data_IF_745226854280
#
_entry.id   IF_745226854280
#
_cell.length_a   1.000
_cell.length_b   1.000
_cell.length_c   1.000
_cell.angle_alpha   90.00
_cell.angle_beta   90.00
_cell.angle_gamma   90.00
#
_symmetry.space_group_name_H-M   'P 1'
#
loop_
_entity.id
_entity.type
_entity.pdbx_description
1 polymer ?
#
# COMPACT_ATOMS: atom_id res chain seq x y z
N UNK A 1 -19.23 8.82 7.95
CA UNK A 1 -18.55 9.38 7.78
C UNK A 1 -17.46 9.32 7.92
N UNK A 2 -16.46 8.38 6.69
CA UNK A 2 -14.66 8.42 7.21
C UNK A 2 -13.88 9.71 7.26
N UNK A 3 -13.34 9.74 8.89
CA UNK A 3 -12.57 10.82 9.18
C UNK A 3 -11.39 11.04 7.94
N UNK A 4 -11.76 12.15 7.34
CA UNK A 4 -10.76 12.23 5.49
C UNK A 4 -9.26 12.29 6.42
N UNK A 5 -8.71 11.32 5.42
CA UNK A 5 -7.30 10.54 5.68
C UNK A 5 -6.36 11.58 6.09
N UNK A 6 -5.23 10.87 6.46
CA UNK A 6 -4.48 12.05 7.15
C UNK A 6 -3.57 12.67 6.01
N UNK A 7 -3.17 12.33 4.62
CA UNK A 7 -2.62 12.93 3.36
C UNK A 7 -4.06 13.76 2.81
N UNK A 8 -5.17 13.75 2.79
CA UNK A 8 -6.17 14.57 2.62
C UNK A 8 -6.14 15.60 3.33
N UNK A 9 -6.05 15.61 4.74
CA UNK A 9 -5.87 16.76 5.52
C UNK A 9 -4.75 17.57 5.24
N UNK A 10 -3.52 17.01 4.91
CA UNK A 10 -2.18 17.68 4.28
C UNK A 10 -1.90 18.24 2.95
N UNK A 11 -3.17 17.53 2.13
CA UNK A 11 -3.51 18.22 1.08
C UNK A 11 -4.17 19.67 0.77
N UNK A 12 -5.00 19.55 1.86
CA UNK A 12 -6.35 20.47 2.57
C UNK A 12 -5.37 22.20 2.49
N UNK A 13 -4.18 21.73 3.78
CA UNK A 13 -3.44 22.35 4.23
C UNK A 13 -2.39 23.04 3.35
N UNK A 14 -2.18 22.27 2.46
CA UNK A 14 -0.83 22.82 2.09
C UNK A 14 -1.31 23.63 0.44
N UNK A 15 -2.44 23.32 0.05
CA UNK A 15 -3.50 24.35 -0.64
C UNK A 15 -3.61 25.54 -0.09
N UNK A 16 -3.87 25.53 1.00
CA UNK A 16 -5.06 26.60 1.79
C UNK A 16 -3.15 27.71 1.77
N UNK A 17 -2.70 26.94 2.72
CA UNK A 17 -1.23 27.66 2.80
C UNK A 17 -0.36 28.43 1.39
N UNK A 18 -0.87 27.52 0.45
CA UNK A 18 0.08 28.29 -1.18
C UNK A 18 -0.99 29.15 -1.23
N UNK A 19 -2.59 29.72 -1.67
CA UNK A 19 -3.26 30.13 -1.86
C UNK A 19 -3.09 31.39 -0.58
N UNK A 20 -2.83 31.43 0.34
CA UNK A 20 -2.92 32.36 1.21
C UNK A 20 -1.70 32.78 1.40
N UNK A 21 -0.21 32.60 1.20
CA UNK A 21 0.85 33.26 0.87
C UNK A 21 1.05 34.19 -0.79
N UNK A 22 0.41 33.76 -1.88
CA UNK A 22 0.10 33.82 -2.80
C UNK A 22 -0.46 35.25 -2.88
N UNK A 23 -1.93 35.06 -2.22
CA UNK A 23 -2.94 36.45 -1.71
C UNK A 23 -2.14 37.19 -1.55
N UNK A 24 -1.22 37.36 -0.69
CA UNK A 24 -0.50 38.49 0.05
C UNK A 24 1.37 38.25 -0.73
N UNK A 25 0.92 38.01 -1.74
CA UNK A 25 2.18 38.53 -2.66
C UNK A 25 3.99 37.90 -2.41
N UNK A 26 3.96 37.27 -1.22
CA UNK A 26 5.09 36.56 0.00
C UNK A 26 5.44 35.46 -1.25
N UNK A 27 7.31 35.34 -1.53
CA UNK A 27 8.11 34.73 -2.07
C UNK A 27 8.16 33.74 -1.18
N UNK A 28 8.50 31.89 -1.07
CA UNK A 28 8.89 31.48 0.08
C UNK A 28 10.10 31.68 0.64
N UNK A 29 10.99 32.46 -0.01
CA UNK A 29 12.09 33.11 0.67
C UNK A 29 11.86 33.93 1.53
N UNK A 30 10.87 34.76 1.79
CA UNK A 30 10.75 35.65 2.38
C UNK A 30 9.72 35.36 3.49
N UNK A 31 8.91 34.48 3.45
CA UNK A 31 8.85 33.68 4.25
C UNK A 31 8.93 32.99 5.12
N UNK A 32 10.34 31.97 4.65
CA UNK A 32 11.40 31.48 5.62
C UNK A 32 11.75 32.19 6.21
N UNK A 33 12.87 33.72 5.76
CA UNK A 33 13.46 34.46 6.34
C UNK A 33 12.39 34.93 7.25
N UNK A 34 11.49 35.69 7.42
CA UNK A 34 10.32 35.64 8.49
C UNK A 34 9.89 34.81 9.46
N UNK A 35 9.95 33.39 9.02
CA UNK A 35 10.06 32.53 10.41
C UNK A 35 10.97 32.06 10.42
N UNK A 36 12.05 32.74 10.48
CA UNK A 36 13.76 31.92 10.82
C UNK A 36 13.50 30.64 10.29
N UNK A 37 13.36 30.07 9.16
CA UNK A 37 13.34 28.81 8.85
C UNK A 37 14.34 28.94 7.56
N UNK A 38 14.50 27.56 7.48
CA UNK A 38 15.46 27.16 6.37
C UNK A 38 14.05 27.76 4.86
N UNK A 39 15.00 28.26 3.24
CA UNK A 39 14.07 27.83 2.35
C UNK A 39 13.40 26.79 2.20
N UNK A 40 14.08 25.36 2.41
CA UNK A 40 13.69 24.03 1.95
C UNK A 40 13.44 23.40 3.37
N UNK A 41 13.38 24.14 4.50
CA UNK A 41 11.81 23.41 5.34
C UNK A 41 10.64 24.43 4.71
N UNK A 42 10.55 25.45 4.32
CA UNK A 42 9.46 25.65 3.66
C UNK A 42 8.69 25.42 2.41
N UNK A 43 9.59 24.56 1.66
CA UNK A 43 9.39 24.26 -0.01
C UNK A 43 8.71 22.97 0.45
N UNK A 44 9.44 22.36 1.68
CA UNK A 44 8.91 20.94 2.59
C UNK A 44 7.66 20.35 2.57
N UNK A 45 7.13 21.85 3.26
CA UNK A 45 5.99 22.40 3.72
C UNK A 45 4.85 22.68 2.46
N UNK A 46 4.93 23.55 2.05
CA UNK A 46 4.02 23.70 0.91
C UNK A 46 4.10 22.55 -0.06
N UNK A 47 5.26 21.75 -0.11
CA UNK A 47 4.57 20.62 -1.18
C UNK A 47 4.05 19.26 -0.03
N UNK A 48 3.99 19.41 0.80
CA UNK A 48 3.43 18.20 1.84
C UNK A 48 3.84 17.04 2.27
N UNK A 49 5.97 17.50 1.81
CA UNK A 49 6.27 16.26 2.51
C UNK A 49 6.81 16.53 3.76
N UNK A 50 6.60 17.43 4.14
CA UNK A 50 6.75 17.43 6.20
C UNK A 50 5.08 17.84 6.47
N UNK A 51 4.74 17.90 7.47
CA UNK A 51 3.59 18.27 8.32
C UNK A 51 4.11 19.66 9.12
N UNK A 52 3.43 20.76 9.82
CA UNK A 52 3.87 21.35 9.94
C UNK A 52 3.17 21.74 11.78
N UNK A 53 3.63 22.19 12.39
CA UNK A 53 3.14 21.91 14.23
C UNK A 53 2.25 22.93 14.57
N UNK A 54 1.55 22.51 14.70
CA UNK A 54 0.00 24.48 15.21
C UNK A 54 1.18 25.10 16.21
N UNK A 55 1.92 25.02 16.69
CA UNK A 55 2.71 26.20 17.09
C UNK A 55 3.49 26.95 16.10
N UNK A 56 4.00 26.40 14.77
CA UNK A 56 5.18 26.56 13.86
C UNK A 56 3.82 27.65 13.00
N UNK A 57 2.77 26.71 12.62
CA UNK A 57 1.55 27.31 11.74
C UNK A 57 0.56 28.29 12.04
N UNK A 58 0.63 28.54 13.55
CA UNK A 58 -0.11 29.58 13.92
C UNK A 58 0.71 31.33 13.51
N UNK A 59 2.20 31.43 13.55
CA UNK A 59 3.04 32.53 13.21
C UNK A 59 2.86 32.63 11.85
N UNK A 60 2.81 31.39 11.06
CA UNK A 60 2.78 30.87 9.50
C UNK A 60 1.22 32.12 9.14
N UNK A 61 0.11 31.52 9.54
CA UNK A 61 -0.85 32.21 9.69
C UNK A 61 -0.73 33.16 9.17
N UNK A 62 -0.49 33.62 10.72
CA UNK A 62 -0.34 35.52 11.27
C UNK A 62 0.73 36.28 10.00
N UNK A 63 1.78 35.82 9.24
CA UNK A 63 2.65 36.24 8.57
C UNK A 63 1.90 36.35 7.35
N UNK A 64 0.79 35.47 6.96
CA UNK A 64 -0.37 35.16 5.99
C UNK A 64 -1.46 36.38 6.14
N UNK A 65 -1.80 37.12 7.29
CA UNK A 65 -2.92 37.70 7.09
C UNK A 65 -3.82 37.11 8.19
N UNK A 66 -3.87 36.19 8.38
CA UNK A 66 -4.82 35.15 8.83
C UNK A 66 -4.73 35.10 10.09
N UNK A 67 -5.25 36.15 10.93
CA UNK A 67 -5.47 36.15 12.51
C UNK A 67 -7.18 35.75 12.92
N UNK A 68 -7.94 35.85 12.00
CA UNK A 68 -9.64 35.36 12.70
C UNK A 68 -9.54 34.21 12.81
N UNK A 69 -10.09 33.94 14.38
CA UNK A 69 -10.13 32.20 15.06
C UNK A 69 -11.15 31.39 13.90
N UNK A 70 -11.88 31.74 13.52
CA UNK A 70 -13.10 30.99 12.87
C UNK A 70 -11.95 30.42 11.37
N UNK A 71 -11.31 31.18 11.01
CA UNK A 71 -10.36 30.77 9.55
C UNK A 71 -8.81 30.31 9.94
N UNK A 72 -8.53 30.32 11.33
CA UNK A 72 -7.36 29.50 11.74
C UNK A 72 -7.42 28.53 12.90
N UNK A 73 -8.49 28.42 12.88
CA UNK A 73 -9.29 26.84 13.82
C UNK A 73 -8.80 25.52 12.71
N UNK A 74 -10.10 26.16 11.59
CA UNK A 74 -9.95 24.92 10.56
C UNK A 74 -8.86 24.19 10.22
N UNK A 75 -7.69 25.89 10.09
CA UNK A 75 -6.65 25.49 9.24
C UNK A 75 -5.14 24.05 10.13
N UNK A 76 -5.48 24.89 11.62
CA UNK A 76 -5.30 23.86 12.76
C UNK A 76 -5.28 22.62 13.01
N UNK A 77 -7.05 22.55 12.74
CA UNK A 77 -7.23 20.68 12.85
C UNK A 77 -6.84 20.07 11.73
N UNK A 78 -6.39 20.48 10.35
CA UNK A 78 -5.70 20.47 9.19
C UNK A 78 -4.37 19.65 9.51
N UNK A 79 -3.88 20.51 10.43
CA UNK A 79 -2.63 20.27 10.45
C UNK A 79 -2.11 19.12 11.61
N UNK A 80 -3.03 19.44 12.98
CA UNK A 80 -3.34 18.04 13.73
C UNK A 80 -3.69 16.97 13.12
N UNK A 81 -4.38 16.88 12.37
CA UNK A 81 -5.08 15.54 11.64
C UNK A 81 -3.90 15.02 10.34
N UNK A 82 -3.14 15.96 10.14
CA UNK A 82 -1.97 15.62 8.78
C UNK A 82 -0.96 15.10 9.43
N UNK A 83 -0.39 15.07 11.27
CA UNK A 83 0.48 14.99 11.94
C UNK A 83 0.43 13.50 12.29
N UNK A 84 -0.96 13.31 12.41
CA UNK A 84 -0.33 11.72 12.58
C UNK A 84 -0.63 10.71 11.23
N UNK A 85 1.09 11.06 10.82
CA UNK A 85 1.74 9.45 9.78
C UNK A 85 1.35 8.72 10.02
N UNK A 86 0.38 7.58 9.18
CA UNK A 86 -0.08 6.55 10.00
C UNK A 86 1.99 5.52 10.20
N UNK A 87 2.18 4.66 10.75
CA UNK A 87 3.57 3.92 10.89
C UNK A 87 4.61 4.69 11.28
N UNK A 88 4.51 6.20 11.76
CA UNK A 88 5.95 7.23 11.97
C UNK A 88 6.53 6.79 12.85
N UNK A 89 6.13 5.84 13.67
CA UNK A 89 6.77 5.20 14.59
C UNK A 89 8.31 4.16 13.70
N UNK A 90 7.91 3.51 12.60
CA UNK A 90 8.44 2.70 12.06
C UNK A 90 9.30 3.16 10.45
N UNK A 91 9.47 5.03 10.93
CA UNK A 91 10.50 5.50 9.67
C UNK A 91 11.76 5.18 9.26
N UNK A 92 12.42 4.66 10.62
CA UNK A 92 13.53 4.37 10.02
C UNK A 92 13.61 2.76 9.30
N UNK A 93 12.98 2.13 9.58
CA UNK A 93 12.36 0.73 8.65
C UNK A 93 12.63 0.79 7.03
N UNK A 94 11.75 2.34 6.93
CA UNK A 94 11.08 1.61 5.42
C UNK A 94 12.17 3.24 4.66
N UNK A 95 12.07 2.76 3.17
CA UNK A 95 13.05 3.39 2.10
C UNK A 95 12.05 4.60 1.91
N UNK A 96 12.18 5.67 1.61
CA UNK A 96 11.01 7.15 1.53
C UNK A 96 10.15 7.10 0.47
N UNK A 97 10.52 6.27 -0.34
CA UNK A 97 9.45 5.95 -1.32
C UNK A 97 8.64 4.64 -1.16
N UNK A 98 8.74 3.39 -0.26
CA UNK A 98 7.76 2.48 0.50
C UNK A 98 7.04 3.26 1.94
N UNK A 99 7.45 4.59 2.70
CA UNK A 99 6.99 5.59 2.98
C UNK A 99 5.30 6.44 2.31
N UNK A 100 5.76 6.81 1.00
CA UNK A 100 4.95 7.53 0.13
C UNK A 100 3.76 6.49 -0.05
N UNK A 101 4.57 5.07 -0.70
CA UNK A 101 2.94 4.26 -0.44
C UNK A 101 2.47 3.93 0.53
N UNK A 102 2.94 3.54 1.93
CA UNK A 102 2.13 3.54 2.96
C UNK A 102 1.48 5.05 3.42
N UNK A 103 1.70 5.87 2.82
CA UNK A 103 1.03 7.44 2.78
C UNK A 103 -0.39 7.28 1.61
N UNK A 104 -0.07 6.65 0.56
CA UNK A 104 -1.15 6.63 -0.16
C UNK A 104 -2.25 5.58 0.37
N UNK A 105 -1.78 4.11 0.38
CA UNK A 105 -2.41 2.76 1.03
C UNK A 105 -3.02 3.62 2.12
N UNK A 106 -3.12 4.19 3.19
CA UNK A 106 -3.43 4.79 4.11
C UNK A 106 -4.79 6.18 3.74
N UNK A 107 -4.62 6.61 2.46
CA UNK A 107 -5.52 7.80 2.11
C UNK A 107 -6.44 7.16 0.75
N UNK A 108 -6.43 6.19 0.42
CA UNK A 108 -7.27 5.52 -0.67
C UNK A 108 -8.59 5.32 -0.31
N UNK A 109 -9.37 5.62 -0.61
CA UNK A 109 -10.37 4.88 -0.78
C UNK A 109 -10.54 3.89 -1.06
N UNK A 110 -10.21 3.15 -1.98
CA UNK A 110 -9.91 2.53 -3.56
C UNK A 110 -8.87 2.13 -3.52
N UNK A 111 -8.41 0.76 -3.33
CA UNK A 111 -6.99 0.08 -3.66
C UNK A 111 -7.36 -1.29 -4.61
N UNK A 112 -6.62 -1.13 -5.80
CA UNK A 112 -6.71 -2.22 -6.39
C UNK A 112 -5.01 -2.86 -6.85
N UNK A 113 -5.00 -3.73 -6.57
CA UNK A 113 -3.78 -4.35 -6.75
C UNK A 113 -3.40 -5.90 -7.47
N UNK A 114 -2.47 -5.69 -8.20
CA UNK A 114 -1.91 -6.95 -8.84
C UNK A 114 -0.99 -7.86 -8.89
N UNK A 115 -0.78 -8.81 -8.26
CA UNK A 115 0.59 -9.51 -7.57
C UNK A 115 0.67 -11.04 -8.23
N UNK A 116 2.07 -11.09 -8.83
CA UNK A 116 2.41 -12.39 -9.52
C UNK A 116 3.60 -13.29 -9.26
N UNK A 117 4.04 -12.65 -8.06
CA UNK A 117 5.25 -13.45 -7.65
C UNK A 117 4.75 -13.89 -6.18
N UNK A 118 4.07 -12.75 -5.23
CA UNK A 118 3.86 -13.06 -3.78
C UNK A 118 2.84 -12.15 -3.46
N UNK A 119 1.89 -12.86 -2.06
CA UNK A 119 0.87 -12.38 -1.86
C UNK A 119 1.06 -11.01 -1.34
N UNK A 120 -0.15 -10.41 -1.83
CA UNK A 120 0.23 -8.41 -0.93
C UNK A 120 0.30 -8.94 0.43
N UNK A 121 1.15 -7.85 0.63
CA UNK A 121 1.74 -7.58 2.41
C UNK A 121 0.12 -7.58 3.55
N UNK A 122 -0.86 -7.20 2.78
CA UNK A 122 -2.31 -6.91 3.49
C UNK A 122 -2.62 -7.85 3.71
N UNK A 123 -2.68 -9.35 2.87
CA UNK A 123 -3.44 -10.28 2.67
C UNK A 123 -2.38 -11.33 3.41
N UNK A 124 -0.97 -11.13 3.66
CA UNK A 124 -0.29 -12.14 4.79
C UNK A 124 -0.78 -12.40 5.90
N UNK A 125 -0.49 -13.75 6.42
CA UNK A 125 -0.34 -14.09 7.63
C UNK A 125 0.96 -13.76 8.20
N UNK A 126 1.18 -13.49 9.43
CA UNK A 126 2.38 -13.31 10.13
C UNK A 126 3.85 -14.43 9.86
N UNK A 127 3.29 -15.61 9.70
CA UNK A 127 4.21 -16.84 9.35
C UNK A 127 4.84 -16.72 8.30
N UNK A 128 3.91 -16.52 7.01
CA UNK A 128 4.26 -15.62 5.62
C UNK A 128 5.25 -14.95 5.35
N UNK A 129 4.54 -13.60 5.97
CA UNK A 129 5.13 -12.34 6.09
C UNK A 129 6.65 -12.39 6.33
N UNK A 130 6.72 -13.38 7.44
CA UNK A 130 8.48 -13.61 8.09
C UNK A 130 9.24 -14.52 7.39
N UNK A 131 8.76 -15.55 6.78
CA UNK A 131 8.82 -16.16 5.64
C UNK A 131 9.78 -15.37 4.21
N UNK A 132 8.93 -15.23 3.49
CA UNK A 132 9.24 -13.88 2.53
C UNK A 132 10.41 -12.83 3.08
N UNK A 133 10.10 -12.17 4.08
CA UNK A 133 11.37 -11.00 4.61
C UNK A 133 12.80 -11.74 4.99
N UNK A 134 12.62 -12.52 5.58
CA UNK A 134 13.83 -13.28 5.99
C UNK A 134 14.26 -14.27 4.59
N UNK A 135 13.46 -14.44 3.31
CA UNK A 135 14.05 -14.95 2.11
C UNK A 135 14.44 -13.59 1.42
N UNK A 136 14.22 -12.42 1.51
CA UNK A 136 14.89 -11.03 0.72
C UNK A 136 16.18 -10.51 1.92
N UNK A 137 16.27 -10.87 3.20
CA UNK A 137 17.46 -10.79 4.06
C UNK A 137 17.22 -11.76 4.89
N UNK A 138 18.63 -12.48 4.47
CA UNK A 138 19.13 -13.39 5.70
C UNK A 138 19.02 -13.45 6.91
N UNK A 139 19.80 -11.98 6.97
CA UNK A 139 20.09 -11.35 7.91
C UNK A 139 19.03 -10.55 9.06
N UNK A 140 18.15 -10.80 8.86
CA UNK A 140 17.06 -10.03 9.17
C UNK A 140 16.46 -11.06 10.14
N UNK A 141 16.71 -10.48 11.52
CA UNK A 141 16.63 -11.21 12.65
C UNK A 141 16.17 -10.17 14.26
N UNK A 142 15.68 -11.02 14.70
CA UNK A 142 15.27 -10.55 16.03
C UNK A 142 14.52 -9.22 16.58
N UNK A 143 14.65 -8.45 16.96
CA UNK A 143 14.18 -7.11 16.91
C UNK A 143 13.53 -6.00 15.88
N UNK A 144 14.44 -5.99 14.82
CA UNK A 144 14.09 -6.20 13.64
C UNK A 144 12.99 -6.19 12.94
N UNK A 145 13.28 -7.73 12.52
CA UNK A 145 12.31 -8.64 12.22
C UNK A 145 10.40 -8.03 12.91
N UNK A 146 11.03 -8.44 14.10
CA UNK A 146 9.63 -7.80 15.11
C UNK A 146 9.01 -6.75 14.74
N UNK A 147 9.71 -5.75 14.94
CA UNK A 147 8.91 -4.40 13.99
C UNK A 147 8.81 -4.11 12.30
N UNK A 148 9.07 -4.77 11.35
CA UNK A 148 8.87 -5.12 10.40
C UNK A 148 7.13 -5.84 10.41
N UNK A 149 7.04 -6.94 11.16
CA UNK A 149 6.06 -7.73 11.46
C UNK A 149 4.68 -6.73 12.08
N UNK A 150 5.35 -5.83 13.01
CA UNK A 150 4.58 -5.20 14.11
C UNK A 150 3.88 -3.89 12.49
N UNK A 151 4.59 -3.30 12.17
CA UNK A 151 4.20 -2.53 11.07
C UNK A 151 3.22 -3.10 10.08
N UNK A 152 3.57 -4.38 9.39
CA UNK A 152 2.39 -4.92 9.04
C UNK A 152 1.04 -5.06 9.46
N UNK A 153 1.30 -5.88 10.30
CA UNK A 153 -0.12 -6.22 11.36
C UNK A 153 -0.61 -4.87 11.55
N UNK A 154 -0.71 -3.08 11.73
CA UNK A 154 -0.88 -2.21 12.09
C UNK A 154 -1.57 -1.64 10.33
N UNK A 155 -0.82 -2.00 9.70
CA UNK A 155 -1.08 -1.94 8.55
C UNK A 155 -2.71 -2.32 8.11
N UNK A 156 -2.49 -4.10 8.40
CA UNK A 156 -3.77 -4.73 8.28
C UNK A 156 -4.80 -4.42 9.21
N UNK A 157 -4.75 -4.19 10.31
CA UNK A 157 -5.79 -3.78 11.66
C UNK A 157 -6.47 -2.78 10.61
N UNK A 158 -5.73 -1.11 9.97
CA UNK A 158 -6.52 -0.19 9.99
C UNK A 158 -7.18 -0.58 8.78
N UNK A 159 -6.70 -0.92 8.19
CA UNK A 159 -7.04 -1.30 5.97
C UNK A 159 -8.22 -2.15 5.91
N UNK A 160 -8.27 -3.36 6.72
CA UNK A 160 -9.46 -4.38 6.65
C UNK A 160 -10.09 -4.53 8.14
N UNK A 161 -10.45 -3.32 8.29
CA UNK A 161 -11.63 -2.82 8.97
C UNK A 161 -13.32 -2.42 8.53
N UNK A 162 -13.87 -2.56 8.82
CA UNK A 162 -15.39 -2.10 8.59
C UNK A 162 -14.84 -0.90 7.94
N UNK A 163 -14.61 0.13 7.93
CA UNK A 163 -14.84 1.82 7.88
C UNK A 163 -12.82 1.69 6.46
N UNK A 164 -12.67 0.71 6.47
CA UNK A 164 -11.28 0.90 5.54
C UNK A 164 -12.12 1.09 4.26
N UNK A 165 -10.33 1.19 3.55
CA UNK A 165 -10.60 1.33 1.85
C UNK A 165 -11.02 -0.04 1.16
N UNK A 166 -12.10 0.10 0.34
CA UNK A 166 -12.58 -1.43 -0.91
C UNK A 166 -11.25 -1.42 -1.37
N UNK A 167 -10.92 -2.99 -1.42
CA UNK A 167 -10.11 -3.38 -1.70
C UNK A 167 -10.33 -4.21 -2.65
N UNK A 168 -9.46 -4.47 -4.01
CA UNK A 168 -9.34 -5.36 -4.58
C UNK A 168 -8.12 -5.90 -5.00
N UNK A 169 -7.82 -7.02 -5.03
CA UNK A 169 -6.70 -8.08 -5.26
C UNK A 169 -6.93 -9.07 -6.69
N UNK A 170 -6.04 -8.83 -7.63
CA UNK A 170 -6.04 -10.00 -8.31
C UNK A 170 -4.84 -10.48 -8.39
N UNK A 171 -4.54 -11.71 -8.24
CA UNK A 171 -3.80 -12.44 -7.41
C UNK A 171 -3.46 -13.93 -8.46
N UNK A 172 -1.91 -13.67 -9.15
CA UNK A 172 -1.68 -14.90 -10.26
C UNK A 172 -1.35 -16.19 -10.07
N UNK A 173 -2.19 -17.02 -10.24
CA UNK A 173 -1.97 -18.16 -9.55
C UNK A 173 -0.79 -19.32 -8.74
N UNK A 174 0.29 -18.67 -9.66
CA UNK A 174 1.32 -18.89 -9.47
C UNK A 174 1.88 -18.44 -7.92
N UNK A 175 1.09 -16.98 -6.96
CA UNK A 175 0.76 -17.02 -5.71
C UNK A 175 0.08 -17.90 -4.66
N UNK A 176 -0.67 -18.43 -5.00
CA UNK A 176 -1.51 -19.25 -4.13
C UNK A 176 -0.90 -20.64 -3.97
N UNK A 177 -0.18 -21.02 -5.25
CA UNK A 177 0.52 -22.41 -5.45
C UNK A 177 1.96 -22.15 -5.08
N UNK A 178 3.07 -21.05 -5.06
CA UNK A 178 3.99 -21.31 -4.49
C UNK A 178 3.84 -21.42 -2.79
N UNK A 179 4.44 -22.57 -2.26
CA UNK A 179 4.83 -23.07 -1.17
C UNK A 179 6.12 -21.83 -0.18
N UNK A 180 5.39 -20.98 0.28
CA UNK A 180 6.06 -20.27 1.17
C UNK A 180 6.23 -20.38 2.79
N UNK A 181 7.45 -20.38 3.30
CA UNK A 181 7.47 -20.65 4.79
C UNK A 181 6.90 -22.39 5.06
N UNK A 182 6.80 -23.34 4.14
CA UNK A 182 6.55 -24.69 4.25
C UNK A 182 4.69 -24.31 3.86
N UNK A 183 4.53 -25.94 3.98
CA UNK A 183 2.98 -26.36 3.95
C UNK A 183 2.22 -25.93 5.04
N UNK A 184 2.53 -26.42 6.17
CA UNK A 184 1.84 -25.33 7.22
C UNK A 184 1.73 -24.24 6.95
N UNK A 185 2.40 -22.94 6.89
CA UNK A 185 2.72 -21.86 7.13
C UNK A 185 1.65 -21.47 5.75
N UNK A 186 1.74 -22.21 4.59
CA UNK A 186 0.90 -21.82 3.37
C UNK A 186 -0.39 -22.64 2.98
N UNK A 187 -1.22 -23.67 3.83
CA UNK A 187 -1.72 -23.93 4.72
C UNK A 187 -2.59 -22.60 5.43
N UNK A 188 -2.06 -22.08 6.44
CA UNK A 188 -2.71 -21.44 7.24
C UNK A 188 -3.24 -19.84 6.56
N UNK A 189 -1.68 -19.54 5.04
CA UNK A 189 -2.48 -18.52 4.45
C UNK A 189 -3.65 -18.41 3.61
N UNK A 190 -3.75 -20.05 2.85
CA UNK A 190 -4.40 -20.27 2.07
C UNK A 190 -6.31 -19.79 3.21
N UNK A 191 -6.31 -20.30 4.15
CA UNK A 191 -7.45 -20.28 4.84
C UNK A 191 -7.99 -18.70 4.91
N UNK A 192 -6.35 -18.23 5.58
CA UNK A 192 -6.46 -16.88 5.70
C UNK A 192 -7.05 -15.99 4.45
N UNK A 193 -6.79 -16.30 3.15
CA UNK A 193 -7.28 -16.04 1.90
C UNK A 193 -8.62 -15.92 2.15
N UNK A 194 -9.10 -17.00 2.14
CA UNK A 194 -10.73 -17.91 2.17
C UNK A 194 -11.64 -16.76 3.12
N UNK A 195 -11.04 -16.57 3.99
CA UNK A 195 -11.70 -15.57 5.10
C UNK A 195 -12.23 -14.25 4.59
N UNK A 196 -10.50 -13.71 4.41
CA UNK A 196 -10.93 -12.16 3.98
C UNK A 196 -11.55 -11.91 2.45
N UNK A 197 -11.71 -13.12 1.48
CA UNK A 197 -12.58 -13.21 0.23
C UNK A 197 -14.00 -13.23 0.53
N UNK A 198 -14.60 -13.51 2.18
CA UNK A 198 -16.11 -13.59 2.60
C UNK A 198 -16.27 -11.75 3.03
N UNK A 199 -15.50 -11.35 2.82
CA UNK A 199 -15.50 -10.02 3.79
C UNK A 199 -15.97 -8.85 2.76
N UNK A 200 -17.42 -8.28 3.19
CA UNK A 200 -18.04 -7.28 1.99
C UNK A 200 -16.69 -6.19 0.95
N UNK A 201 -15.64 -5.51 1.82
CA UNK A 201 -15.12 -4.69 1.48
C UNK A 201 -13.89 -4.87 0.59
N UNK A 202 -14.04 -6.71 0.58
CA UNK A 202 -12.69 -6.93 -0.15
C UNK A 202 -12.70 -8.05 -0.87
N UNK A 203 -12.50 -8.17 -2.30
CA UNK A 203 -12.77 -8.77 -3.90
C UNK A 203 -11.14 -9.06 -3.81
N UNK A 204 -11.13 -11.02 -3.75
CA UNK A 204 -9.82 -11.30 -4.12
C UNK A 204 -10.38 -12.15 -5.58
N UNK A 205 -9.17 -11.96 -6.45
CA UNK A 205 -10.06 -12.71 -7.57
C UNK A 205 -8.67 -13.23 -8.10
N UNK A 206 -8.86 -15.15 -8.87
CA UNK A 206 -7.63 -15.18 -9.19
C UNK A 206 -7.15 -15.09 -10.61
N UNK A 207 -5.99 -15.42 -11.25
CA UNK A 207 -5.82 -15.09 -12.48
C UNK A 207 -5.36 -16.80 -12.82
N UNK A 208 -5.69 -17.65 -13.29
CA UNK A 208 -5.57 -18.79 -13.54
C UNK A 208 -4.29 -18.76 -14.69
N UNK A 209 -3.75 -20.08 -14.79
CA UNK A 209 -2.24 -20.31 -15.52
C UNK A 209 -3.22 -20.33 -17.33
N UNK A 210 -4.04 -20.65 -17.23
CA UNK A 210 -4.87 -21.27 -18.71
C UNK A 210 -5.61 -19.74 -19.21
N UNK A 211 -5.36 -18.27 -18.68
CA UNK A 211 -5.36 -17.20 -19.42
C UNK A 211 -4.09 -16.87 -20.41
N UNK A 212 -3.07 -17.36 -20.32
CA UNK A 212 -1.81 -17.64 -20.84
C UNK A 212 -1.26 -16.26 -20.79
N UNK A 213 -0.59 -15.07 -21.97
CA UNK A 213 0.24 -14.50 -21.90
C UNK A 213 -0.62 -12.72 -21.30
N UNK A 214 -0.83 -12.27 -20.75
CA UNK A 214 -1.44 -10.86 -20.08
C UNK A 214 -0.45 -10.08 -19.64
N UNK A 215 -1.12 -8.54 -19.52
CA UNK A 215 -0.53 -7.40 -19.33
C UNK A 215 0.17 -7.06 -17.97
N UNK A 216 -0.09 -8.24 -16.77
CA UNK A 216 0.45 -8.66 -16.06
C UNK A 216 1.67 -8.87 -15.52
N UNK A 217 2.09 -9.76 -16.72
CA UNK A 217 3.42 -10.45 -16.57
C UNK A 217 4.23 -9.41 -16.84
N UNK A 218 3.89 -8.11 -17.07
CA UNK A 218 5.58 -6.92 -16.63
C UNK A 218 5.59 -6.32 -15.43
N UNK A 219 4.41 -6.99 -14.36
CA UNK A 219 5.43 -6.65 -13.12
C UNK A 219 3.57 -6.15 -11.96
N UNK A 220 3.85 -6.68 -10.77
CA UNK A 220 3.31 -5.87 -9.55
C UNK A 220 2.62 -5.05 -9.79
N UNK A 221 1.22 -4.67 -9.54
CA UNK A 221 1.26 -2.87 -9.12
C UNK A 221 0.41 -2.70 -8.76
N UNK A 222 -0.27 -1.29 -8.16
CA UNK A 222 -1.22 -1.05 -7.16
C UNK A 222 -1.54 0.26 -7.70
N UNK A 223 -2.95 0.44 -7.48
CA UNK A 223 -3.44 1.59 -8.23
C UNK A 223 -4.35 1.98 -6.99
N UNK A 224 -3.93 3.61 -6.49
CA UNK A 224 -5.10 4.34 -5.40
C UNK A 224 -6.00 5.27 -5.76
N UNK A 225 -7.25 4.75 -5.91
CA UNK A 225 -8.20 6.04 -5.97
C UNK A 225 -8.67 6.87 -4.46
N UNK A 226 -9.08 8.19 -4.89
CA UNK A 226 -8.82 8.51 -3.49
C UNK A 226 -10.14 9.43 -3.49
N UNK A 227 -11.02 9.90 -2.49
CA UNK A 227 -12.27 10.34 -2.71
C UNK A 227 -12.30 11.96 -3.06
N UNK A 228 -10.85 13.14 -2.78
CA UNK A 228 -11.13 14.17 -2.66
C UNK A 228 -10.90 14.67 -4.34
N UNK A 229 -11.65 15.13 -4.77
CA UNK A 229 -11.31 15.45 -6.19
C UNK A 229 -9.72 16.03 -6.36
N UNK A 230 -9.74 16.92 -5.07
CA UNK A 230 -7.98 17.31 -5.07
C UNK A 230 -6.82 16.43 -5.17
N UNK A 231 -6.95 15.23 -4.56
CA UNK A 231 -6.04 13.94 -5.03
C UNK A 231 -5.89 13.01 -6.33
N UNK A 232 -5.64 13.56 -6.81
CA UNK A 232 -5.65 12.56 -8.24
C UNK A 232 -5.20 11.15 -8.01
N UNK A 233 -5.64 10.27 -8.57
CA UNK A 233 -5.31 8.77 -8.39
C UNK A 233 -3.58 8.68 -8.77
N UNK A 234 -3.40 7.77 -8.31
CA UNK A 234 -2.10 7.43 -7.89
C UNK A 234 -1.46 6.29 -8.55
N UNK A 235 -0.37 5.67 -8.62
CA UNK A 235 -0.25 4.06 -9.04
C UNK A 235 1.02 4.19 -8.49
N UNK A 236 1.92 3.01 -8.25
CA UNK A 236 3.17 2.14 -7.66
C UNK A 236 3.18 1.28 -8.25
N UNK A 237 4.63 1.05 -8.47
CA UNK A 237 5.02 -0.22 -9.35
C UNK A 237 6.49 -0.76 -8.08
N UNK A 238 6.62 -1.52 -8.04
CA UNK A 238 7.84 -2.15 -7.48
C UNK A 238 8.82 -2.41 -8.41
N UNK A 239 9.77 -2.50 -8.45
CA UNK A 239 11.22 -2.13 -9.72
C UNK A 239 11.67 -3.86 -8.68
N UNK A 240 11.79 -5.53 -9.14
CA UNK A 240 13.47 -5.95 -9.03
C UNK A 240 14.46 -5.79 -7.97
N UNK A 241 14.41 -3.90 -8.66
CA UNK A 241 16.02 -3.52 -8.36
C UNK A 241 15.90 -2.49 -6.72
N UNK A 242 14.95 -3.13 -6.30
CA UNK A 242 14.27 -2.38 -4.63
C UNK A 242 14.16 -0.88 -5.34
N UNK A 243 14.29 -0.30 -6.32
CA UNK A 243 13.40 0.85 -7.09
C UNK A 243 11.86 0.59 -7.14
N UNK A 244 11.38 1.63 -6.15
CA UNK A 244 9.78 1.70 -6.65
C UNK A 244 9.69 2.64 -7.46
N UNK A 245 8.64 2.85 -8.19
CA UNK A 245 8.22 3.96 -9.10
C UNK A 245 6.66 4.32 -8.48
N UNK A 246 6.05 5.51 -8.62
CA UNK A 246 4.94 6.42 -8.24
C UNK A 246 4.77 7.58 -9.21
N UNK A 247 3.42 7.53 -9.72
CA UNK A 247 2.84 8.77 -10.73
C UNK A 247 1.43 9.44 -10.26
N UNK A 248 1.47 9.92 -10.13
CA UNK A 248 -0.31 10.95 -10.02
C UNK A 248 -0.34 11.50 -11.52
N UNK A 249 0.39 11.12 -12.73
CA UNK A 249 0.30 11.61 -13.85
C UNK A 249 -1.05 10.78 -14.59
N UNK A 250 -2.19 11.90 -14.87
CA UNK A 250 -3.84 10.98 -14.93
C UNK A 250 -3.51 10.19 -16.45
N UNK A 251 -2.67 10.33 -17.38
CA UNK A 251 -2.46 9.15 -18.63
C UNK A 251 -1.87 8.40 -17.87
N UNK A 252 -0.74 8.12 -17.31
CA UNK A 252 -0.29 7.30 -16.59
C UNK A 252 -1.00 6.23 -15.69
N UNK A 253 -1.83 6.89 -15.01
CA UNK A 253 -2.80 6.23 -14.12
C UNK A 253 -3.46 5.65 -14.44
N UNK A 254 -4.55 6.29 -15.87
CA UNK A 254 -5.31 5.62 -16.36
C UNK A 254 -4.89 4.44 -17.23
N UNK A 255 -4.07 4.44 -17.43
CA UNK A 255 -3.37 3.52 -18.29
C UNK A 255 -3.25 2.04 -17.09
N UNK A 256 -2.78 2.30 -16.05
CA UNK A 256 -2.75 1.02 -15.00
C UNK A 256 -4.20 0.48 -14.59
N UNK A 257 -5.05 1.57 -14.29
CA UNK A 257 -6.41 1.08 -13.90
C UNK A 257 -7.08 0.60 -15.05
N UNK A 258 -7.01 0.51 -16.62
CA UNK A 258 -7.53 -0.07 -17.47
C UNK A 258 -7.18 -1.09 -17.90
N UNK A 259 -5.57 -1.57 -17.64
CA UNK A 259 -5.15 -2.94 -17.27
C UNK A 259 -5.43 -3.58 -16.10
N UNK A 260 -5.67 -3.30 -15.23
CA UNK A 260 -6.42 -3.91 -13.87
C UNK A 260 -7.84 -4.00 -14.58
N UNK A 261 -8.38 -3.66 -15.76
CA UNK A 261 -10.08 -4.20 -15.71
C UNK A 261 -9.82 -5.34 -16.59
N UNK A 262 -8.47 -4.66 -17.56
CA UNK A 262 -8.18 -6.00 -18.60
C UNK A 262 -8.32 -7.71 -17.74
N UNK A 263 -6.97 -7.42 -16.84
CA UNK A 263 -6.90 -8.57 -16.10
C UNK A 263 -8.04 -9.13 -15.32
N UNK A 264 -9.06 -8.05 -15.13
CA UNK A 264 -10.47 -8.49 -13.90
C UNK A 264 -11.23 -9.16 -14.58
N UNK A 265 -11.11 -9.34 -16.29
CA UNK A 265 -12.02 -9.83 -17.24
C UNK A 265 -11.33 -11.41 -17.53
N UNK A 266 -10.06 -11.64 -16.85
CA UNK A 266 -9.64 -12.78 -17.57
C UNK A 266 -9.59 -13.57 -15.61
N UNK A 267 -10.32 -13.55 -15.05
CA UNK A 267 -9.79 -14.43 -13.45
C UNK A 267 -11.27 -14.77 -13.11
N UNK A 268 -10.79 -15.85 -12.13
CA UNK A 268 -12.24 -16.25 -11.45
C UNK A 268 -12.29 -15.41 -11.02
N UNK A 269 -13.67 -14.85 -10.44
CA UNK A 269 -14.36 -14.29 -9.17
C UNK A 269 -15.28 -14.79 -8.37
N UNK A 270 -15.91 -16.17 -8.95
CA UNK A 270 -17.04 -16.85 -8.25
C UNK A 270 -16.36 -18.08 -7.93
N UNK A 271 -16.75 -17.94 -6.16
CA UNK A 271 -16.44 -19.52 -5.31
C UNK A 271 -14.59 -18.89 -4.96
N UNK A 272 -14.48 -18.01 -4.89
CA UNK A 272 -12.87 -17.85 -4.60
C UNK A 272 -12.14 -18.57 -3.43
N UNK A 273 -13.17 -18.20 -2.17
CA UNK A 273 -13.24 -18.81 -0.86
C UNK A 273 -13.34 -19.92 -1.08
N UNK A 274 -14.50 -20.51 -1.55
CA UNK A 274 -14.55 -22.12 -1.55
C UNK A 274 -13.21 -22.63 -2.43
N UNK A 275 -12.64 -22.33 -3.23
CA UNK A 275 -11.56 -22.90 -3.93
C UNK A 275 -10.14 -22.99 -3.15
N UNK A 276 -10.28 -21.71 -2.53
CA UNK A 276 -9.11 -21.13 -1.47
C UNK A 276 -9.07 -22.45 -0.42
N UNK A 277 -9.76 -22.84 0.30
CA UNK A 277 -10.19 -23.82 1.19
C UNK A 277 -9.73 -25.41 0.59
N UNK A 278 -10.40 -25.69 -0.36
CA UNK A 278 -10.21 -26.90 -1.26
C UNK A 278 -8.38 -26.48 -1.50
N UNK A 279 -7.51 -25.85 -1.86
CA UNK A 279 -6.55 -25.45 -1.76
C UNK A 279 -5.73 -26.04 -0.85
N UNK A 280 -6.31 -25.16 -0.07
CA UNK A 280 -5.38 -25.22 1.74
C UNK A 280 -5.84 -26.78 1.93
N UNK A 281 -6.72 -27.77 2.40
CA UNK A 281 -7.01 -29.20 1.92
C UNK A 281 -5.77 -29.68 1.17
N UNK A 282 -5.57 -29.59 -0.24
CA UNK A 282 -5.25 -30.29 -1.10
C UNK A 282 -3.53 -30.24 -0.86
N UNK A 283 -2.95 -29.32 -0.24
CA UNK A 283 -1.68 -28.76 0.06
C UNK A 283 -1.28 -29.83 1.78
N UNK A 284 -1.92 -30.60 2.14
CA UNK A 284 -2.19 -32.09 2.60
C UNK A 284 -1.12 -33.04 1.83
N UNK A 285 -1.93 -33.39 0.74
CA UNK A 285 -1.82 -34.54 0.22
C UNK A 285 -0.56 -34.47 -0.78
N UNK A 286 -0.22 -33.24 -1.21
CA UNK A 286 1.82 -33.29 -1.89
C UNK A 286 1.19 -33.62 -3.22
N UNK A 287 0.13 -33.25 -4.01
CA UNK A 287 0.11 -34.24 -5.37
C UNK A 287 0.98 -33.43 -6.51
N UNK A 288 1.37 -32.35 -6.61
CA UNK A 288 1.82 -31.39 -7.65
C UNK A 288 2.99 -30.57 -7.73
N UNK A 289 4.03 -31.58 -6.97
CA UNK A 289 5.44 -30.61 -6.81
C UNK A 289 6.15 -30.82 -8.05
N UNK A 290 6.43 -29.70 -8.93
CA UNK A 290 7.65 -30.35 -10.11
C UNK A 290 8.66 -30.68 -9.99
N UNK A 291 8.87 -30.74 -8.25
CA UNK A 291 9.92 -31.63 -7.68
C UNK A 291 9.74 -33.28 -7.64
N UNK A 292 8.42 -33.48 -7.86
CA UNK A 292 8.06 -35.04 -8.28
C UNK A 292 8.29 -35.36 -9.65
N UNK A 293 7.96 -34.42 -11.18
CA UNK A 293 8.32 -34.72 -11.99
C UNK A 293 9.45 -34.30 -12.82
N UNK A 294 10.58 -33.89 -11.88
CA UNK A 294 11.50 -33.66 -11.88
C UNK A 294 12.67 -34.95 -11.26
N UNK A 295 11.96 -35.96 -10.28
CA UNK A 295 12.93 -36.96 -9.67
C UNK A 295 12.70 -37.78 -10.77
N UNK A 296 13.94 -38.43 -10.79
CA UNK A 296 14.11 -39.58 -11.74
C UNK A 296 13.43 -40.69 -11.18
N UNK A 297 12.42 -41.26 -11.92
CA UNK A 297 11.35 -42.65 -11.49
C UNK A 297 12.91 -43.42 -10.92
N UNK A 298 12.57 -43.70 -9.86
CA UNK A 298 13.65 -44.77 -8.74
C UNK A 298 13.03 -45.98 -10.09
N UNK A 299 13.92 -46.79 -10.44
CA UNK A 299 14.45 -47.53 -11.01
C UNK A 299 13.06 -48.79 -11.27
N UNK A 300 13.05 -49.48 -12.12
CA UNK A 300 12.35 -50.47 -12.25
C UNK A 300 12.95 -51.60 -11.15
N UNK A 301 12.02 -52.68 -10.86
CA UNK A 301 12.84 -53.69 -10.11
C UNK A 301 13.56 -54.75 -10.79
N UNK A 302 14.58 -55.09 -10.68
CA UNK A 302 15.13 -56.45 -11.28
C UNK A 302 13.96 -57.11 -10.81
N UNK A 303 13.83 -58.38 -12.05
CA UNK A 303 13.53 -59.61 -11.52
C UNK A 303 14.46 -60.88 -10.94
#
# INVERSE_FOLDING_TARGET
MSAPSAALQRLRLRTELRKARTKVGLTQRQVAAKMEWSPSKLIRIEAGEVGISVNDLRPLLAAYGITESRRVEPLLELARQSRKMPFSEFRDLFSKEFLQYLAFESSASIIRQFNSLQLPGLLQTEEYGRAIMRAYDSNLAGETLERYVEARLMRQELLLSDEGSKLFFILDESVIRRQVGGRGVMRTQLERLAELAARPRITIMLLPFSAGAHAGMQGPFTHFEFEAEEMPDSMYVENPRGDSYSSSDPQETGRYLERFWDLEDLTIKDGVAELLYRLAERLESGGEDLARLLSPKASAEPE
#
